data_IF_459192376293
#
_entry.id   IF_459192376293
#
_cell.length_a   1.000
_cell.length_b   1.000
_cell.length_c   1.000
_cell.angle_alpha   90.00
_cell.angle_beta   90.00
_cell.angle_gamma   90.00
#
_symmetry.space_group_name_H-M   'P 1'
#
loop_
_entity.id
_entity.type
_entity.pdbx_description
1 polymer ?
#
# COMPACT_ATOMS: atom_id res chain seq x y z
N UNK A 1 -28.05 -18.58 -19.53
CA UNK A 1 -27.30 -18.51 -20.93
C UNK A 1 -28.66 -17.99 -21.92
N UNK A 2 -27.59 -16.74 -22.67
CA UNK A 2 -28.39 -16.07 -23.75
C UNK A 2 -28.46 -16.45 -24.80
N UNK A 3 -29.85 -16.91 -25.69
CA UNK A 3 -30.51 -17.30 -26.75
C UNK A 3 -30.01 -16.41 -27.13
N UNK A 4 -29.09 -17.23 -28.36
CA UNK A 4 -28.21 -16.18 -29.78
C UNK A 4 -29.52 -15.71 -30.85
N UNK A 5 -29.16 -14.71 -30.69
CA UNK A 5 -29.90 -13.87 -31.65
C UNK A 5 -30.00 -14.55 -33.33
N UNK A 6 -30.21 -15.06 -33.86
CA UNK A 6 -30.32 -15.99 -35.09
C UNK A 6 -30.01 -14.26 -36.16
N UNK A 7 -30.99 -14.04 -36.58
CA UNK A 7 -31.17 -12.56 -37.10
C UNK A 7 -29.95 -11.70 -36.81
N UNK A 8 -29.10 -11.65 -36.14
CA UNK A 8 -27.95 -10.81 -35.65
C UNK A 8 -26.68 -11.62 -36.17
N UNK A 9 -26.92 -13.20 -36.05
CA UNK A 9 -26.02 -14.11 -36.46
C UNK A 9 -25.79 -14.08 -37.88
N UNK A 10 -27.12 -13.79 -38.75
CA UNK A 10 -27.21 -14.27 -40.30
C UNK A 10 -26.59 -13.35 -41.03
N UNK A 11 -27.28 -11.96 -40.36
CA UNK A 11 -26.22 -10.85 -40.92
C UNK A 11 -24.81 -10.58 -41.27
N UNK A 12 -24.35 -10.58 -39.80
CA UNK A 12 -22.90 -10.80 -39.67
C UNK A 12 -22.22 -12.24 -40.81
N UNK A 13 -22.76 -13.07 -40.64
CA UNK A 13 -22.32 -13.92 -41.57
C UNK A 13 -22.01 -13.92 -42.73
N UNK A 14 -23.44 -13.25 -43.93
CA UNK A 14 -23.99 -13.10 -44.74
C UNK A 14 -22.50 -12.43 -45.62
N UNK A 15 -21.94 -11.32 -45.54
CA UNK A 15 -20.87 -10.90 -46.48
C UNK A 15 -19.58 -12.30 -46.60
N UNK A 16 -19.39 -13.08 -45.70
CA UNK A 16 -18.77 -14.47 -46.06
C UNK A 16 -19.09 -15.68 -46.84
N UNK A 17 -20.43 -15.44 -47.53
CA UNK A 17 -20.84 -16.17 -48.84
C UNK A 17 -20.16 -15.85 -49.56
N UNK A 18 -19.77 -14.58 -49.94
CA UNK A 18 -19.13 -14.26 -50.78
C UNK A 18 -17.62 -14.53 -50.89
N UNK A 19 -17.13 -14.95 -49.89
CA UNK A 19 -15.73 -15.82 -50.10
C UNK A 19 -15.91 -17.27 -50.76
N UNK A 20 -17.20 -17.69 -49.60
CA UNK A 20 -16.97 -19.09 -49.64
C UNK A 20 -16.70 -19.38 -51.33
N UNK A 21 -17.76 -18.54 -52.26
CA UNK A 21 -18.30 -18.40 -53.86
C UNK A 21 -16.44 -18.57 -54.31
N UNK A 22 -15.95 -17.41 -53.54
CA UNK A 22 -14.46 -17.19 -54.29
C UNK A 22 -13.27 -17.98 -53.98
N UNK A 23 -13.88 -19.05 -53.29
CA UNK A 23 -12.63 -19.92 -52.48
C UNK A 23 -12.93 -21.39 -53.14
N UNK A 24 -14.38 -21.10 -53.32
CA UNK A 24 -14.81 -22.73 -54.06
C UNK A 24 -14.23 -22.26 -55.61
N UNK A 25 -14.06 -21.03 -56.33
CA UNK A 25 -13.42 -20.96 -58.04
C UNK A 25 -12.12 -21.31 -57.33
N UNK A 26 -11.68 -20.71 -56.32
CA UNK A 26 -9.68 -21.22 -56.30
C UNK A 26 -9.70 -22.78 -56.29
N UNK A 27 -10.72 -23.49 -55.36
CA UNK A 27 -10.52 -24.93 -55.73
C UNK A 27 -10.92 -25.74 -56.73
N UNK A 28 -11.94 -24.98 -57.35
CA UNK A 28 -12.38 -25.27 -59.07
C UNK A 28 -11.17 -24.66 -59.90
N UNK A 29 -10.50 -23.98 -60.03
CA UNK A 29 -9.50 -23.37 -60.95
C UNK A 29 -8.17 -24.37 -60.56
N UNK A 30 -7.36 -25.27 -59.50
CA UNK A 30 -6.60 -26.13 -58.62
C UNK A 30 -6.86 -27.34 -59.40
N UNK A 31 -8.20 -27.36 -59.74
CA UNK A 31 -8.66 -28.71 -60.11
C UNK A 31 -8.14 -28.52 -61.59
N UNK A 32 -8.81 -27.52 -62.01
CA UNK A 32 -8.98 -27.93 -63.77
C UNK A 32 -7.63 -27.35 -64.66
N UNK A 33 -6.77 -26.78 -63.84
CA UNK A 33 -5.43 -26.50 -63.78
C UNK A 33 -4.60 -27.98 -64.34
N UNK A 34 -4.00 -27.58 -65.84
CA UNK A 34 -3.04 -28.86 -65.64
C UNK A 34 -1.92 -29.02 -65.49
N UNK A 35 -1.27 -30.29 -65.44
CA UNK A 35 -0.57 -30.77 -64.59
C UNK A 35 -0.91 -32.34 -63.74
N UNK A 36 0.19 -33.16 -63.60
CA UNK A 36 0.10 -34.53 -63.01
C UNK A 36 0.27 -34.03 -61.46
N UNK A 37 0.98 -33.56 -60.78
CA UNK A 37 1.51 -32.90 -59.51
C UNK A 37 0.69 -32.01 -59.14
N UNK A 38 0.39 -31.69 -57.58
CA UNK A 38 0.07 -30.15 -57.00
C UNK A 38 1.12 -28.74 -57.89
N UNK A 39 2.47 -29.15 -57.43
CA UNK A 39 3.17 -28.32 -58.09
C UNK A 39 3.00 -28.17 -59.21
N UNK A 40 2.74 -29.01 -60.50
CA UNK A 40 2.75 -28.53 -61.89
C UNK A 40 1.24 -27.80 -62.16
N UNK A 41 0.24 -28.09 -61.37
CA UNK A 41 -0.93 -27.18 -61.62
C UNK A 41 -0.99 -25.84 -60.98
N UNK A 42 -0.23 -25.71 -60.13
CA UNK A 42 0.20 -24.43 -59.24
C UNK A 42 1.01 -23.38 -60.30
N UNK A 43 1.95 -24.06 -61.23
CA UNK A 43 2.41 -23.43 -62.55
C UNK A 43 1.78 -23.17 -63.06
N UNK A 44 0.21 -23.84 -63.25
CA UNK A 44 -0.63 -23.89 -64.90
C UNK A 44 -1.82 -23.22 -64.38
N UNK A 45 -1.84 -21.93 -62.98
CA UNK A 45 -3.12 -21.98 -62.62
C UNK A 45 -3.91 -20.75 -62.94
N UNK A 46 -2.82 -19.61 -63.56
CA UNK A 46 -3.49 -19.06 -64.59
C UNK A 46 -4.91 -18.88 -65.90
N UNK A 47 -4.38 -20.34 -66.40
CA UNK A 47 -5.35 -21.06 -67.09
C UNK A 47 -6.46 -21.82 -66.99
N UNK A 48 -6.14 -22.72 -65.69
CA UNK A 48 -7.19 -23.16 -64.23
C UNK A 48 -8.33 -21.93 -63.65
N UNK A 49 -7.67 -20.32 -63.30
CA UNK A 49 -8.75 -19.28 -63.41
C UNK A 49 -9.17 -19.59 -64.46
N UNK A 50 -9.14 -19.02 -65.88
CA UNK A 50 -9.31 -18.70 -66.77
C UNK A 50 -10.76 -19.60 -67.39
N UNK A 51 -10.31 -20.90 -67.34
CA UNK A 51 -11.34 -21.98 -66.65
C UNK A 51 -12.98 -22.24 -66.05
N UNK A 52 -12.26 -21.93 -64.75
CA UNK A 52 -13.11 -21.90 -63.47
C UNK A 52 -13.93 -20.77 -63.45
N UNK A 53 -13.71 -19.56 -64.28
CA UNK A 53 -14.37 -18.18 -64.14
C UNK A 53 -15.11 -18.40 -65.27
N UNK A 54 -15.08 -18.93 -66.69
CA UNK A 54 -15.79 -19.05 -67.76
C UNK A 54 -17.11 -19.16 -67.81
N UNK A 55 -17.65 -19.83 -66.78
CA UNK A 55 -18.92 -19.62 -65.64
C UNK A 55 -18.84 -19.32 -64.86
N UNK A 56 -19.66 -18.50 -64.48
CA UNK A 56 -20.43 -17.55 -63.32
C UNK A 56 -20.87 -18.46 -61.89
N UNK A 57 -21.68 -19.69 -62.06
CA UNK A 57 -22.20 -20.36 -61.09
C UNK A 57 -21.03 -21.17 -60.19
N UNK A 58 -21.30 -20.82 -58.83
CA UNK A 58 -20.28 -22.03 -58.34
C UNK A 58 -20.00 -23.40 -58.61
N UNK A 59 -18.95 -23.97 -58.29
CA UNK A 59 -18.48 -25.79 -58.07
C UNK A 59 -19.44 -26.43 -57.39
N UNK A 60 -19.98 -27.48 -57.73
CA UNK A 60 -20.69 -28.11 -56.92
C UNK A 60 -19.66 -29.15 -56.30
N UNK A 61 -18.66 -29.37 -56.70
CA UNK A 61 -17.70 -30.51 -56.60
C UNK A 61 -17.29 -30.63 -55.13
N UNK A 62 -17.53 -31.55 -54.22
CA UNK A 62 -17.55 -31.65 -52.84
C UNK A 62 -15.74 -31.18 -52.51
N UNK A 63 -14.77 -31.26 -53.33
CA UNK A 63 -13.75 -30.62 -52.32
C UNK A 63 -13.76 -29.04 -52.69
N UNK A 64 -14.14 -28.86 -53.93
CA UNK A 64 -14.41 -27.51 -54.53
C UNK A 64 -15.06 -26.59 -52.67
N UNK A 65 -15.75 -27.09 -52.65
CA UNK A 65 -17.16 -26.30 -52.28
C UNK A 65 -16.45 -26.47 -50.67
N UNK A 66 -15.56 -27.62 -49.96
CA UNK A 66 -14.95 -27.70 -49.06
C UNK A 66 -13.67 -26.76 -48.90
N UNK A 67 -13.08 -26.51 -49.81
CA UNK A 67 -12.09 -25.45 -49.79
C UNK A 67 -12.95 -24.04 -49.46
N UNK A 68 -14.04 -24.11 -50.61
CA UNK A 68 -14.98 -22.83 -50.06
C UNK A 68 -15.21 -22.22 -48.70
N UNK A 69 -15.60 -23.48 -48.39
CA UNK A 69 -16.04 -23.04 -46.83
C UNK A 69 -14.92 -23.04 -45.90
N UNK A 70 -14.01 -24.46 -45.64
CA UNK A 70 -12.74 -23.93 -45.02
C UNK A 70 -12.16 -22.52 -45.04
N UNK A 71 -11.75 -21.74 -46.41
CA UNK A 71 -11.29 -20.44 -46.70
C UNK A 71 -12.17 -19.48 -46.04
N UNK A 72 -13.47 -19.03 -46.59
CA UNK A 72 -14.59 -18.58 -45.75
C UNK A 72 -14.47 -18.08 -43.71
N UNK A 73 -14.07 -19.84 -43.20
CA UNK A 73 -13.93 -19.88 -41.91
C UNK A 73 -12.64 -19.07 -41.85
N UNK A 74 -11.80 -19.49 -42.37
CA UNK A 74 -10.27 -18.78 -41.98
C UNK A 74 -10.16 -17.35 -42.06
N UNK A 75 -10.82 -16.73 -42.67
CA UNK A 75 -10.91 -15.32 -43.28
C UNK A 75 -11.90 -14.49 -41.94
N UNK A 76 -12.99 -15.27 -41.61
CA UNK A 76 -14.19 -15.44 -40.54
C UNK A 76 -13.26 -15.13 -38.99
N UNK A 77 -12.70 -16.22 -38.68
CA UNK A 77 -11.77 -16.29 -38.14
C UNK A 77 -10.73 -14.79 -37.48
N UNK A 78 -9.82 -15.09 -38.39
CA UNK A 78 -8.85 -13.57 -38.60
C UNK A 78 -9.53 -11.93 -38.83
N UNK A 79 -10.51 -12.15 -39.08
CA UNK A 79 -11.45 -11.23 -38.83
C UNK A 79 -11.72 -11.00 -37.56
N UNK A 80 -12.10 -11.51 -36.64
CA UNK A 80 -13.03 -11.62 -35.50
C UNK A 80 -11.82 -11.76 -34.81
N UNK A 81 -10.45 -12.29 -34.74
CA UNK A 81 -9.25 -12.07 -33.79
C UNK A 81 -9.05 -10.96 -33.89
N UNK A 82 -8.73 -10.32 -35.09
CA UNK A 82 -8.52 -8.69 -35.45
C UNK A 82 -9.16 -7.70 -34.75
N UNK A 83 -10.28 -8.47 -34.77
CA UNK A 83 -11.63 -7.33 -34.59
C UNK A 83 -11.51 -7.05 -32.97
N UNK A 84 -11.18 -8.43 -32.20
CA UNK A 84 -11.23 -8.59 -30.50
C UNK A 84 -10.14 -7.56 -30.36
N UNK A 85 -8.62 -7.79 -30.67
CA UNK A 85 -7.29 -7.52 -30.68
C UNK A 85 -7.39 -5.90 -30.75
N UNK A 86 -8.65 -5.11 -31.91
CA UNK A 86 -8.40 -3.94 -32.00
C UNK A 86 -8.27 -3.05 -31.05
N UNK A 87 -7.37 -2.20 -30.84
CA UNK A 87 -7.61 -1.05 -29.93
C UNK A 87 -8.48 -0.09 -30.34
N UNK A 88 -9.60 0.02 -29.75
CA UNK A 88 -10.86 0.82 -29.98
C UNK A 88 -10.51 2.76 -29.85
N UNK A 89 -10.24 2.85 -30.82
CA UNK A 89 -9.37 4.60 -31.40
C UNK A 89 -10.88 5.01 -31.34
N UNK A 90 -10.96 6.30 -30.61
CA UNK A 90 -12.44 7.27 -30.42
C UNK A 90 -11.85 8.49 -31.50
N UNK A 91 -12.54 8.59 -32.33
CA UNK A 91 -12.91 9.50 -33.44
C UNK A 91 -12.52 11.27 -32.75
N UNK A 92 -11.43 11.82 -32.87
CA UNK A 92 -11.54 13.35 -32.06
C UNK A 92 -11.20 13.33 -30.78
N UNK A 93 -10.27 12.15 -30.31
CA UNK A 93 -9.78 11.77 -29.39
C UNK A 93 -8.30 11.83 -29.33
N UNK A 94 -7.43 12.58 -28.81
CA UNK A 94 -6.05 13.18 -29.60
C UNK A 94 -5.09 12.07 -28.66
N UNK A 95 -5.26 11.78 -26.66
CA UNK A 95 -5.02 11.00 -26.18
C UNK A 95 -5.39 9.68 -25.75
N UNK A 96 -6.17 8.50 -26.59
CA UNK A 96 -6.46 7.53 -26.19
C UNK A 96 -7.79 7.41 -26.03
N UNK A 97 -8.16 6.13 -25.74
CA UNK A 97 -9.56 5.80 -25.60
C UNK A 97 -10.08 6.11 -24.30
N UNK A 98 -9.64 6.93 -23.50
CA UNK A 98 -10.46 7.42 -22.22
C UNK A 98 -11.84 8.05 -22.11
N UNK A 99 -12.36 7.65 -20.97
CA UNK A 99 -13.67 8.35 -21.01
C UNK A 99 -14.51 8.09 -19.66
N UNK A 100 -15.29 9.27 -19.36
CA UNK A 100 -15.59 9.24 -18.51
C UNK A 100 -16.90 7.72 -17.95
N UNK A 101 -16.49 7.28 -16.61
CA UNK A 101 -17.17 6.47 -16.60
C UNK A 101 -18.66 6.60 -16.60
N UNK A 102 -19.23 5.45 -16.13
CA UNK A 102 -21.07 5.25 -16.37
C UNK A 102 -20.90 4.13 -14.99
N UNK A 103 -22.49 4.25 -14.48
CA UNK A 103 -22.94 3.24 -13.43
C UNK A 103 -22.28 1.66 -14.18
N UNK A 104 -22.43 1.44 -15.20
CA UNK A 104 -22.14 -0.11 -15.54
C UNK A 104 -20.94 -0.64 -15.82
N UNK A 105 -20.18 0.60 -15.91
CA UNK A 105 -18.48 0.62 -15.47
C UNK A 105 -18.01 0.23 -14.54
N UNK A 106 -18.92 0.96 -13.54
CA UNK A 106 -18.34 0.60 -12.24
C UNK A 106 -19.13 -0.30 -11.47
N UNK A 107 -20.06 -1.24 -11.87
CA UNK A 107 -20.59 -2.21 -11.63
C UNK A 107 -19.95 -3.67 -11.11
N UNK A 108 -19.24 -3.67 -11.96
CA UNK A 108 -18.22 -4.65 -11.47
C UNK A 108 -17.05 -4.65 -10.48
N UNK A 109 -16.77 -3.19 -9.88
CA UNK A 109 -16.10 -3.26 -8.67
C UNK A 109 -17.05 -2.95 -7.43
N UNK A 110 -17.99 -3.12 -7.04
CA UNK A 110 -19.26 -2.85 -6.14
C UNK A 110 -19.43 -4.08 -5.86
N UNK A 111 -18.96 -4.10 -4.43
CA UNK A 111 -19.76 -5.68 -3.46
C UNK A 111 -21.23 -5.38 -3.23
N UNK A 112 -22.09 -6.57 -3.34
CA UNK A 112 -23.67 -7.01 -3.84
C UNK A 112 -23.94 -6.43 -2.07
N UNK A 113 -22.98 -6.92 -1.26
CA UNK A 113 -23.48 -6.33 0.13
C UNK A 113 -22.83 -5.09 0.49
N UNK A 114 -24.05 -4.14 0.89
CA UNK A 114 -23.56 -2.57 1.18
C UNK A 114 -22.80 -2.67 2.07
N UNK A 115 -22.42 -3.00 2.86
CA UNK A 115 -21.14 -2.87 4.18
C UNK A 115 -20.43 -3.50 3.50
N UNK A 116 -19.77 -4.06 2.77
CA UNK A 116 -18.69 -4.54 2.05
C UNK A 116 -18.05 -3.72 1.34
N UNK A 117 -18.42 -2.20 1.68
CA UNK A 117 -17.89 -1.36 0.27
C UNK A 117 -17.59 0.09 1.15
N UNK A 118 -16.43 0.88 0.32
CA UNK A 118 -16.28 2.08 0.78
C UNK A 118 -17.48 3.19 -0.03
N UNK A 119 -17.59 4.02 0.85
CA UNK A 119 -18.52 4.84 0.54
C UNK A 119 -17.73 5.99 0.08
N UNK A 120 -17.96 6.34 -1.41
CA UNK A 120 -16.89 7.69 -2.18
C UNK A 120 -18.29 8.60 -2.24
N UNK A 121 -19.46 8.59 -2.71
CA UNK A 121 -20.09 9.80 -2.25
C UNK A 121 -21.87 9.15 -2.00
N UNK A 122 -22.65 10.09 -2.13
CA UNK A 122 -24.16 9.28 -1.91
C UNK A 122 -24.37 8.32 -2.81
N UNK A 123 -24.12 8.09 -4.14
CA UNK A 123 -24.46 7.20 -5.04
C UNK A 123 -23.60 6.11 -5.43
N UNK A 124 -22.38 6.67 -5.24
CA UNK A 124 -21.06 5.63 -5.79
C UNK A 124 -20.38 4.95 -4.17
N UNK A 125 -19.93 3.65 -4.92
CA UNK A 125 -19.21 3.03 -3.75
C UNK A 125 -18.34 1.69 -4.54
N UNK A 126 -17.05 1.67 -3.48
CA UNK A 126 -16.14 0.40 -4.57
C UNK A 126 -15.50 -0.41 -3.21
N UNK A 127 -15.81 -1.84 -3.76
CA UNK A 127 -15.40 -2.84 -2.82
C UNK A 127 -14.16 -2.86 -2.00
N UNK A 128 -14.47 -3.37 -0.75
CA UNK A 128 -13.21 -3.61 0.37
C UNK A 128 -12.10 -4.52 -0.36
N UNK A 129 -12.71 -5.65 -0.95
CA UNK A 129 -11.79 -6.80 -1.06
C UNK A 129 -11.27 -6.52 -2.09
N UNK A 130 -9.79 -7.00 -1.96
CA UNK A 130 -8.86 -7.08 -3.44
C UNK A 130 -8.39 -7.83 -3.92
N UNK A 131 -9.35 -9.37 -3.47
CA UNK A 131 -9.63 -10.35 -3.87
C UNK A 131 -10.96 -10.97 -4.75
N UNK A 132 -11.38 -10.00 -5.78
CA UNK A 132 -12.44 -10.25 -6.33
C UNK A 132 -13.10 -11.72 -6.57
N UNK A 133 -13.85 -11.72 -7.36
CA UNK A 133 -13.98 -13.16 -8.21
C UNK A 133 -13.48 -12.92 -9.11
N UNK A 134 -13.16 -12.15 -10.34
CA UNK A 134 -12.51 -12.41 -11.45
C UNK A 134 -11.26 -10.99 -11.45
N UNK A 135 -10.29 -11.76 -10.99
CA UNK A 135 -9.04 -11.01 -10.93
C UNK A 135 -8.87 -9.63 -11.90
N UNK A 136 -9.13 -9.51 -12.82
CA UNK A 136 -9.20 -8.16 -13.67
C UNK A 136 -9.82 -7.22 -12.51
N UNK A 137 -10.88 -7.25 -12.25
CA UNK A 137 -11.61 -6.21 -11.10
C UNK A 137 -10.37 -5.84 -10.13
N UNK A 138 -9.40 -6.60 -9.82
CA UNK A 138 -8.51 -5.89 -8.55
C UNK A 138 -8.19 -5.07 -8.82
N UNK A 139 -8.12 -3.76 -7.85
CA UNK A 139 -7.34 -3.14 -7.60
C UNK A 139 -7.02 -2.40 -6.50
N UNK A 140 -6.34 -1.27 -6.34
CA UNK A 140 -5.63 -1.06 -4.90
C UNK A 140 -7.00 0.02 -4.45
N UNK A 141 -6.92 -0.30 -3.33
CA UNK A 141 -8.15 -0.04 -2.19
C UNK A 141 -7.84 1.76 -1.53
N UNK A 142 -6.53 2.14 -1.73
CA UNK A 142 -6.19 3.72 -1.43
C UNK A 142 -6.79 4.42 -1.66
N UNK A 143 -7.80 5.29 -1.19
CA UNK A 143 -8.43 5.98 -1.83
C UNK A 143 -8.27 7.67 -1.83
N UNK A 144 -8.13 8.76 -2.50
CA UNK A 144 -7.53 10.04 -2.29
C UNK A 144 -8.62 10.49 -2.34
N UNK A 145 -8.90 11.71 -1.26
CA UNK A 145 -9.81 12.48 -1.55
C UNK A 145 -9.69 13.83 -1.63
N UNK A 146 -9.78 14.70 -2.75
CA UNK A 146 -8.91 16.40 -2.74
C UNK A 146 -10.59 16.96 -2.57
N UNK A 147 -10.11 18.10 -2.00
CA UNK A 147 -11.33 19.12 -1.43
C UNK A 147 -10.78 20.38 -0.62
N UNK A 148 -11.09 21.42 -0.85
CA UNK A 148 -10.56 22.93 -0.15
C UNK A 148 -11.46 22.54 1.40
N UNK A 149 -11.29 23.57 1.83
CA UNK A 149 -11.76 23.59 3.24
C UNK A 149 -12.94 23.90 3.46
N UNK A 150 -13.94 22.84 3.79
CA UNK A 150 -15.30 23.64 3.94
C UNK A 150 -16.17 22.69 2.87
N UNK A 151 -15.28 22.02 1.84
CA UNK A 151 -16.09 20.85 0.74
C UNK A 151 -16.74 19.76 1.33
N UNK A 152 -16.86 19.24 2.61
CA UNK A 152 -17.14 18.17 3.28
C UNK A 152 -16.59 17.04 3.37
N UNK A 153 -15.35 17.09 3.43
CA UNK A 153 -14.50 15.43 2.90
C UNK A 153 -14.87 15.13 4.34
N UNK A 154 -14.94 15.22 5.62
CA UNK A 154 -15.08 14.49 7.14
C UNK A 154 -16.73 14.40 6.79
N UNK A 155 -17.86 15.52 6.58
CA UNK A 155 -18.80 15.40 6.65
C UNK A 155 -19.00 13.64 5.82
N UNK A 156 -18.76 13.80 4.01
CA UNK A 156 -19.35 13.00 3.48
C UNK A 156 -18.80 11.88 3.13
N UNK A 157 -17.26 11.66 3.50
CA UNK A 157 -16.47 10.96 3.41
C UNK A 157 -16.18 10.12 4.77
N UNK A 158 -15.27 10.96 5.70
CA UNK A 158 -15.15 10.49 6.77
C UNK A 158 -15.97 9.36 7.91
N UNK A 159 -17.19 10.52 8.28
CA UNK A 159 -18.42 9.98 8.64
C UNK A 159 -19.11 9.06 8.35
N UNK A 160 -19.61 9.07 7.04
CA UNK A 160 -20.41 7.79 6.72
C UNK A 160 -19.54 6.27 6.75
N UNK A 161 -18.20 6.03 6.22
CA UNK A 161 -17.64 5.21 6.14
C UNK A 161 -17.21 4.80 7.67
N UNK A 162 -16.95 5.79 8.33
CA UNK A 162 -17.08 5.15 10.01
C UNK A 162 -18.49 4.68 10.19
N UNK A 163 -19.01 5.15 10.14
CA UNK A 163 -20.59 4.75 10.22
C UNK A 163 -21.10 3.33 10.10
N UNK A 164 -20.42 2.43 9.00
CA UNK A 164 -20.50 1.15 8.16
C UNK A 164 -20.31 0.28 9.72
N UNK A 165 -18.97 0.53 10.47
CA UNK A 165 -18.65 -0.01 11.29
C UNK A 165 -18.41 -1.67 11.44
N UNK A 166 -17.66 -1.71 9.83
CA UNK A 166 -17.40 -3.15 9.48
C UNK A 166 -15.89 -3.52 9.90
N UNK A 167 -14.66 -2.55 10.13
CA UNK A 167 -13.62 -2.38 10.70
C UNK A 167 -13.10 -1.53 12.03
N UNK A 168 -11.95 -2.62 12.03
CA UNK A 168 -11.15 -1.29 12.83
C UNK A 168 -10.83 -0.03 12.22
N UNK A 169 -10.69 1.17 12.83
CA UNK A 169 -10.11 2.55 12.27
C UNK A 169 -9.36 3.07 13.02
N UNK A 170 -8.90 3.89 12.32
CA UNK A 170 -7.21 4.36 13.07
C UNK A 170 -7.64 6.17 11.71
N UNK A 171 -8.19 6.97 13.10
CA UNK A 171 -8.55 8.24 12.45
C UNK A 171 -7.83 9.52 12.96
N UNK A 172 -6.87 10.13 12.08
CA UNK A 172 -6.16 11.45 11.83
C UNK A 172 -7.32 12.60 12.08
N UNK A 173 -7.51 13.44 13.42
CA UNK A 173 -8.74 14.15 13.75
C UNK A 173 -7.78 15.32 13.93
N UNK A 174 -8.10 16.24 13.10
CA UNK A 174 -7.23 18.07 13.26
C UNK A 174 -7.80 18.26 14.42
N UNK A 175 -9.21 17.94 15.11
CA UNK A 175 -9.85 19.07 15.77
C UNK A 175 -10.40 18.24 16.98
N UNK A 176 -10.21 16.81 16.96
CA UNK A 176 -11.03 16.18 17.67
C UNK A 176 -12.14 16.41 17.27
N UNK A 177 -13.42 16.78 16.56
CA UNK A 177 -14.33 16.86 16.19
C UNK A 177 -15.22 15.38 15.67
N UNK A 178 -14.31 14.75 15.07
CA UNK A 178 -14.77 13.05 14.70
C UNK A 178 -14.98 12.12 15.66
N UNK A 179 -13.86 11.82 16.40
CA UNK A 179 -13.98 11.83 18.03
C UNK A 179 -15.34 12.40 19.14
N UNK A 180 -16.02 13.49 18.86
CA UNK A 180 -16.79 14.06 19.38
C UNK A 180 -18.24 13.65 19.15
N UNK A 181 -18.03 13.80 17.38
CA UNK A 181 -19.56 13.25 16.93
C UNK A 181 -19.69 11.78 16.63
N UNK A 182 -18.73 11.07 16.49
CA UNK A 182 -18.83 9.43 16.28
C UNK A 182 -18.70 8.60 17.40
N UNK A 183 -17.54 9.06 17.92
CA UNK A 183 -17.40 8.09 19.17
C UNK A 183 -18.21 7.64 20.14
N UNK A 184 -19.49 8.15 20.55
CA UNK A 184 -20.36 7.44 21.08
C UNK A 184 -21.40 6.55 20.05
N UNK A 185 -21.02 6.79 19.22
CA UNK A 185 -21.43 5.76 18.10
C UNK A 185 -21.16 4.69 17.95
N UNK A 186 -19.82 4.72 17.86
CA UNK A 186 -18.41 3.75 17.52
C UNK A 186 -18.81 2.74 18.73
N UNK A 187 -18.78 3.29 20.72
CA UNK A 187 -18.49 2.86 21.27
C UNK A 187 -19.97 1.70 21.39
N UNK A 188 -21.02 2.26 20.99
CA UNK A 188 -22.43 1.77 21.11
C UNK A 188 -22.37 0.59 20.38
N UNK A 189 -21.42 0.43 19.57
CA UNK A 189 -21.27 -0.31 17.99
C UNK A 189 -20.12 -1.70 18.78
N UNK A 190 -19.88 -1.55 19.90
CA UNK A 190 -18.85 -2.41 20.45
C UNK A 190 -17.76 -2.09 20.24
N UNK A 191 -17.19 -0.82 19.73
CA UNK A 191 -15.82 -0.49 19.64
C UNK A 191 -15.12 -0.16 20.56
N UNK A 192 -13.78 -0.47 21.02
CA UNK A 192 -12.91 -0.08 21.96
C UNK A 192 -12.38 1.14 21.66
N UNK A 193 -12.45 2.48 22.08
CA UNK A 193 -12.15 3.97 21.47
C UNK A 193 -10.78 3.80 22.52
N UNK A 194 -9.80 4.32 21.40
CA UNK A 194 -8.77 4.44 22.08
C UNK A 194 -8.28 6.40 21.65
N UNK A 195 -7.29 7.24 21.97
CA UNK A 195 -7.20 8.39 21.96
C UNK A 195 -5.77 8.78 22.06
N UNK A 196 -4.61 9.06 20.89
CA UNK A 196 -4.15 9.64 21.33
C UNK A 196 -3.96 11.33 20.98
N UNK A 197 -3.96 12.07 21.61
CA UNK A 197 -4.30 13.99 21.60
C UNK A 197 -2.55 14.63 22.23
N UNK A 198 -2.24 14.72 20.88
CA UNK A 198 -0.81 15.79 20.68
C UNK A 198 -1.29 17.45 21.46
N UNK A 199 -2.43 17.92 21.04
CA UNK A 199 -3.21 18.58 21.59
C UNK A 199 -2.96 19.25 22.94
N UNK A 200 -3.55 18.56 23.39
CA UNK A 200 -4.13 18.26 25.08
C UNK A 200 -3.67 16.58 25.57
N UNK A 201 -2.31 16.50 25.90
CA UNK A 201 -2.12 15.77 26.58
C UNK A 201 -2.49 14.78 27.87
N UNK A 202 -3.39 15.75 28.58
CA UNK A 202 -4.22 15.60 29.95
C UNK A 202 -5.20 14.80 29.21
N UNK A 203 -6.11 15.23 28.05
CA UNK A 203 -7.04 14.06 27.13
C UNK A 203 -6.68 12.72 26.24
N UNK A 204 -5.20 12.72 26.41
CA UNK A 204 -4.93 11.06 25.85
C UNK A 204 -4.92 10.25 26.70
N UNK A 205 -4.81 9.06 26.31
CA UNK A 205 -4.14 7.60 26.66
C UNK A 205 -2.78 7.72 26.54
N UNK A 206 -2.49 7.00 27.33
CA UNK A 206 -0.44 6.93 27.47
C UNK A 206 -0.26 5.87 26.29
N UNK A 207 0.49 6.29 25.70
CA UNK A 207 1.51 5.42 24.56
C UNK A 207 3.18 5.28 24.67
N UNK A 208 2.88 4.29 24.99
CA UNK A 208 4.63 4.02 25.22
C UNK A 208 5.13 2.89 24.21
N UNK A 209 6.28 3.65 23.07
CA UNK A 209 6.75 3.15 21.95
C UNK A 209 7.97 2.08 22.53
N UNK A 210 8.61 1.79 23.83
CA UNK A 210 8.89 0.48 24.02
C UNK A 210 7.91 -0.73 24.21
N UNK A 211 7.18 -0.41 24.42
CA UNK A 211 6.03 -1.39 24.63
C UNK A 211 6.06 -2.32 23.43
N UNK A 212 6.35 -1.82 22.32
CA UNK A 212 6.04 -2.83 20.61
C UNK A 212 7.64 -3.04 19.83
N UNK A 213 8.47 -2.97 21.21
CA UNK A 213 10.04 -3.19 20.50
C UNK A 213 10.04 -4.69 21.10
N UNK A 214 10.40 -5.84 19.99
CA UNK A 214 10.24 -7.14 19.86
C UNK A 214 11.57 -7.93 19.36
N UNK A 215 12.42 -6.62 18.42
CA UNK A 215 13.65 -7.36 18.04
C UNK A 215 14.93 -6.08 17.93
N UNK A 216 15.42 -6.34 17.87
CA UNK A 216 16.50 -5.41 17.23
C UNK A 216 16.29 -4.50 16.08
N UNK A 217 15.69 -5.27 14.99
CA UNK A 217 15.13 -4.54 14.30
C UNK A 217 13.84 -3.22 14.07
N UNK A 218 13.33 -3.37 15.51
CA UNK A 218 12.73 -2.33 15.75
C UNK A 218 12.94 -1.03 16.71
N UNK A 219 13.70 -1.59 17.23
CA UNK A 219 15.35 -0.67 17.80
C UNK A 219 15.69 0.01 16.69
N UNK A 220 16.57 -0.24 15.41
CA UNK A 220 16.41 0.47 14.60
C UNK A 220 15.49 1.27 14.05
N UNK A 221 14.37 0.47 13.84
CA UNK A 221 13.27 1.17 12.76
C UNK A 221 12.54 2.71 13.96
N UNK A 222 12.65 2.77 15.09
CA UNK A 222 12.09 3.28 16.39
C UNK A 222 13.10 4.60 15.84
N UNK A 223 14.56 4.34 16.44
CA UNK A 223 15.80 5.08 16.48
C UNK A 223 15.89 6.28 15.07
N UNK A 224 15.67 5.21 13.59
CA UNK A 224 15.55 5.86 12.65
C UNK A 224 14.16 7.06 12.90
N UNK A 225 13.24 6.21 12.83
CA UNK A 225 11.82 7.56 12.99
C UNK A 225 12.28 8.56 13.92
N UNK A 226 12.19 8.67 15.55
CA UNK A 226 13.31 9.59 16.16
C UNK A 226 13.82 10.55 15.36
N UNK A 227 14.87 10.52 14.49
CA UNK A 227 16.33 10.92 14.25
C UNK A 227 15.49 11.74 12.75
N UNK A 228 14.16 11.04 11.99
CA UNK A 228 13.73 11.72 10.33
C UNK A 228 12.92 12.78 11.06
N UNK A 229 12.24 12.86 12.29
CA UNK A 229 11.23 12.92 12.57
C UNK A 229 11.45 14.51 13.27
N UNK A 230 12.65 14.31 13.94
CA UNK A 230 13.17 15.38 14.91
C UNK A 230 14.84 16.59 14.59
N UNK A 231 14.79 16.64 13.17
CA UNK A 231 15.36 17.62 12.65
C UNK A 231 14.71 18.86 12.54
N UNK A 232 16.41 19.22 12.64
CA UNK A 232 15.87 21.10 12.54
C UNK A 232 15.90 21.86 11.36
N UNK A 233 14.84 22.76 11.26
CA UNK A 233 15.49 23.46 9.80
C UNK A 233 16.04 23.99 9.39
N UNK A 234 16.68 23.56 8.35
CA UNK A 234 18.14 23.56 7.48
C UNK A 234 19.20 22.34 7.38
N UNK A 235 18.86 21.18 7.83
CA UNK A 235 19.58 19.84 8.12
C UNK A 235 18.76 19.56 6.47
N UNK A 236 19.75 19.40 5.66
CA UNK A 236 20.30 18.37 3.96
C UNK A 236 20.34 17.43 4.13
N UNK A 237 19.16 16.33 3.76
CA UNK A 237 18.85 15.56 3.61
C UNK A 237 20.44 14.85 2.74
N UNK A 238 21.21 14.28 3.80
CA UNK A 238 21.92 13.75 3.52
C UNK A 238 22.74 12.52 5.08
N UNK A 239 23.24 11.42 4.65
CA UNK A 239 23.45 10.78 5.77
C UNK A 239 25.16 11.64 6.07
N UNK A 240 24.88 12.50 7.16
CA UNK A 240 26.05 13.14 7.43
C UNK A 240 26.49 12.20 8.62
N UNK A 241 27.68 12.69 9.08
CA UNK A 241 28.62 11.28 9.97
C UNK A 241 28.16 11.56 11.94
N UNK A 242 27.35 12.82 11.81
CA UNK A 242 26.48 12.85 12.95
C UNK A 242 25.88 12.35 13.13
N UNK A 243 24.74 12.25 12.12
CA UNK A 243 23.34 11.40 12.20
C UNK A 243 23.63 9.68 12.27
N UNK A 244 24.79 9.61 11.76
CA UNK A 244 25.04 8.10 12.03
C UNK A 244 25.37 7.83 13.23
N UNK A 245 26.63 8.77 13.87
CA UNK A 245 26.56 8.71 15.03
C UNK A 245 25.66 8.87 15.81
N UNK A 246 24.79 9.80 16.34
CA UNK A 246 23.63 9.78 17.21
C UNK A 246 22.96 8.45 16.84
N UNK A 247 23.28 7.63 15.58
CA UNK A 247 22.15 6.17 15.43
C UNK A 247 22.86 5.36 16.13
N UNK A 248 23.80 5.28 16.55
CA UNK A 248 24.97 4.00 16.72
C UNK A 248 23.98 4.76 18.42
N UNK A 249 24.54 5.76 19.02
CA UNK A 249 23.96 6.20 20.76
C UNK A 249 22.92 5.82 20.81
N UNK A 250 21.71 6.47 20.04
CA UNK A 250 20.27 5.78 20.44
C UNK A 250 20.63 4.44 20.26
N UNK A 251 20.62 3.59 19.61
CA UNK A 251 20.71 2.19 19.34
C UNK A 251 21.68 1.48 20.88
N UNK A 252 22.34 2.27 20.98
CA UNK A 252 22.93 1.52 22.29
C UNK A 252 22.24 1.80 23.66
N UNK A 253 21.34 2.89 23.76
CA UNK A 253 20.69 3.27 24.89
C UNK A 253 19.90 2.53 25.16
N UNK A 254 18.70 2.44 23.39
CA UNK A 254 17.33 2.20 23.72
C UNK A 254 17.74 0.70 23.79
N UNK A 255 18.65 0.10 23.17
CA UNK A 255 19.05 -1.60 23.22
C UNK A 255 19.64 -2.03 24.66
N UNK A 256 20.36 -0.90 25.53
CA UNK A 256 20.41 -0.97 26.28
C UNK A 256 19.55 -1.27 27.76
N UNK A 257 18.39 -0.43 27.62
CA UNK A 257 16.88 -0.39 28.21
C UNK A 257 15.83 -1.37 28.03
N UNK A 258 15.89 -1.77 26.68
CA UNK A 258 15.14 -2.59 26.34
C UNK A 258 15.47 -4.19 26.90
N UNK A 259 16.89 -4.65 26.95
CA UNK A 259 17.39 -6.08 27.46
C UNK A 259 17.83 -5.74 29.14
N UNK A 260 18.05 -5.05 29.65
CA UNK A 260 18.67 -5.22 30.82
C UNK A 260 17.78 -3.91 31.71
N UNK A 261 16.87 -3.13 31.74
CA UNK A 261 16.13 -2.27 32.30
C UNK A 261 14.86 -3.23 32.89
N UNK A 262 14.30 -3.07 33.97
CA UNK A 262 13.09 -3.04 34.41
C UNK A 262 11.91 -2.70 33.58
N UNK A 263 10.75 -3.79 33.64
CA UNK A 263 9.41 -3.31 32.45
C UNK A 263 8.86 -1.88 32.87
N UNK A 264 9.03 -1.30 34.12
CA UNK A 264 8.49 0.08 34.81
C UNK A 264 9.58 1.33 33.92
N UNK A 265 10.77 0.76 33.83
CA UNK A 265 11.88 1.68 33.58
C UNK A 265 12.16 1.82 31.64
N UNK A 266 11.27 0.73 30.87
CA UNK A 266 11.47 0.62 29.86
C UNK A 266 10.83 2.12 29.07
N UNK A 267 10.94 3.53 28.90
CA UNK A 267 10.38 4.38 28.57
C UNK A 267 11.58 5.21 28.44
N UNK A 268 10.86 6.40 27.60
CA UNK A 268 11.55 7.56 27.21
C UNK A 268 12.31 8.62 28.57
N UNK A 269 11.94 8.33 29.59
CA UNK A 269 12.04 9.44 30.82
C UNK A 269 13.42 8.47 31.29
N UNK A 270 13.63 6.90 31.19
CA UNK A 270 14.79 6.44 31.10
C UNK A 270 16.24 6.36 30.45
N UNK A 271 15.36 6.76 29.08
CA UNK A 271 16.24 7.24 27.63
C UNK A 271 16.99 8.74 28.04
N UNK A 272 16.07 9.76 28.60
CA UNK A 272 16.87 11.20 29.14
C UNK A 272 17.54 11.19 29.88
N UNK A 273 17.31 10.58 31.24
CA UNK A 273 18.08 10.33 32.35
C UNK A 273 19.52 9.73 31.91
N UNK A 274 20.11 8.97 31.19
CA UNK A 274 20.83 7.78 30.55
C UNK A 274 21.32 9.26 29.43
N UNK A 275 21.08 9.67 28.57
CA UNK A 275 21.51 10.85 28.06
C UNK A 275 21.98 11.95 28.78
N UNK A 276 21.36 12.02 29.99
CA UNK A 276 22.09 13.35 30.55
C UNK A 276 22.80 12.82 31.36
N UNK A 277 23.39 11.58 32.17
CA UNK A 277 24.25 10.79 32.76
C UNK A 277 25.53 10.67 31.70
N UNK A 278 25.08 10.95 30.32
CA UNK A 278 26.41 10.81 29.89
C UNK A 278 27.10 12.21 29.76
N UNK A 279 28.25 11.61 29.89
CA UNK A 279 29.13 12.92 29.41
C UNK A 279 30.94 12.81 29.26
N UNK A 280 31.04 13.56 28.29
CA UNK A 280 32.53 13.59 27.84
C UNK A 280 33.33 14.24 27.77
N UNK A 281 34.53 14.95 28.79
CA UNK A 281 35.43 15.28 29.20
C UNK A 281 36.34 15.95 28.03
N UNK A 282 36.85 16.89 27.55
CA UNK A 282 37.76 17.17 26.74
C UNK A 282 39.19 17.16 26.94
N UNK A 283 39.46 17.37 27.91
CA UNK A 283 40.26 17.66 28.78
C UNK A 283 40.70 16.69 29.80
N UNK A 284 40.27 15.69 29.87
CA UNK A 284 40.43 14.15 31.05
C UNK A 284 39.75 13.09 29.58
N UNK A 285 40.59 12.40 29.06
CA UNK A 285 40.16 11.01 28.08
C UNK A 285 40.16 9.96 29.13
N UNK A 286 40.27 9.74 29.92
CA UNK A 286 40.15 8.88 30.63
C UNK A 286 39.11 8.80 31.60
N UNK A 287 38.35 10.03 31.54
CA UNK A 287 37.21 10.17 32.53
C UNK A 287 35.74 8.76 32.01
N UNK A 288 35.40 8.23 32.70
CA UNK A 288 33.89 7.34 32.23
C UNK A 288 32.65 8.15 32.81
N UNK A 289 31.67 8.26 32.49
CA UNK A 289 30.68 8.84 32.48
C UNK A 289 29.84 7.74 33.40
N UNK A 290 28.74 7.69 34.30
CA UNK A 290 28.37 6.70 35.23
C UNK A 290 27.35 5.50 34.13
N UNK A 291 27.04 6.38 32.36
CA UNK A 291 26.78 5.36 31.48
C UNK A 291 28.07 4.37 30.36
N UNK A 292 29.04 5.00 30.58
CA UNK A 292 30.51 4.14 30.39
C UNK A 292 30.63 2.95 31.21
N UNK A 293 30.28 3.23 32.35
CA UNK A 293 30.82 1.88 33.42
C UNK A 293 29.50 1.24 33.77
N UNK A 294 28.45 1.20 33.10
CA UNK A 294 27.01 0.47 33.15
C UNK A 294 27.16 -0.03 31.78
N UNK A 295 27.83 0.73 30.59
CA UNK A 295 28.58 -0.21 29.57
C UNK A 295 29.32 -1.67 29.57
N UNK A 296 30.51 -0.89 30.05
CA UNK A 296 31.72 -1.82 30.75
C UNK A 296 31.27 -3.08 31.66
N UNK A 297 30.43 -3.06 32.60
CA UNK A 297 30.16 -3.92 33.19
C UNK A 297 29.25 -5.01 32.42
N UNK A 298 28.50 -4.30 31.44
CA UNK A 298 27.81 -5.32 30.36
C UNK A 298 28.29 -5.88 29.26
N UNK A 299 30.02 -5.37 28.56
CA UNK A 299 30.75 -5.83 28.12
C UNK A 299 30.86 -7.14 29.06
N UNK A 300 31.62 -7.08 29.83
CA UNK A 300 32.52 -8.11 30.85
C UNK A 300 31.23 -9.06 31.16
N UNK A 301 29.85 -8.89 31.11
CA UNK A 301 29.11 -9.84 31.06
C UNK A 301 29.08 -10.60 29.61
N UNK A 302 28.45 -10.24 28.15
CA UNK A 302 28.12 -10.05 27.07
C UNK A 302 28.90 -9.48 26.05
N UNK A 303 30.54 -9.54 25.50
CA UNK A 303 30.34 -9.10 24.56
C UNK A 303 30.26 -8.91 23.52
N UNK A 304 29.25 -9.68 23.15
CA UNK A 304 28.27 -9.68 21.83
C UNK A 304 27.32 -9.01 21.74
N UNK A 305 27.19 -8.31 22.83
CA UNK A 305 25.74 -7.73 23.40
C UNK A 305 25.16 -6.79 22.66
N UNK A 306 24.10 -6.36 21.88
CA UNK A 306 23.75 -5.80 20.54
C UNK A 306 24.26 -4.63 21.09
N UNK A 307 23.04 -3.66 22.49
CA UNK A 307 23.88 -2.27 22.76
C UNK A 307 25.44 -1.97 23.22
N UNK A 308 25.87 -2.90 23.41
CA UNK A 308 27.72 -2.69 23.70
C UNK A 308 28.31 -2.69 22.81
N UNK A 309 28.13 -3.51 21.17
CA UNK A 309 28.65 -3.67 19.77
C UNK A 309 28.07 -1.85 19.14
N UNK A 310 27.40 -1.65 19.54
CA UNK A 310 26.35 0.03 18.98
C UNK A 310 27.79 0.80 19.90
N UNK A 311 27.50 0.79 21.29
CA UNK A 311 27.77 1.57 21.99
C UNK A 311 29.40 1.51 21.63
N UNK A 312 30.59 0.72 21.80
CA UNK A 312 31.95 0.53 21.04
C UNK A 312 32.01 1.71 19.44
N UNK A 313 31.04 1.33 18.42
CA UNK A 313 30.97 1.54 17.66
C UNK A 313 31.13 3.28 17.75
N UNK A 314 30.22 4.07 18.88
CA UNK A 314 29.72 5.26 18.98
C UNK A 314 30.75 5.92 19.77
N UNK A 315 32.18 4.70 20.61
CA UNK A 315 32.94 5.46 21.41
C UNK A 315 34.43 5.56 20.45
N UNK A 316 34.42 5.12 19.28
CA UNK A 316 35.46 5.39 18.17
C UNK A 316 35.42 6.79 17.65
N UNK A 317 34.48 8.07 18.35
CA UNK A 317 34.71 9.25 18.15
C UNK A 317 35.37 9.83 18.95
N UNK A 318 35.71 10.86 18.76
CA UNK A 318 37.36 11.48 19.43
C UNK A 318 36.62 12.23 20.60
N UNK A 319 36.80 12.75 21.88
CA UNK A 319 36.29 13.16 22.86
C UNK A 319 35.71 13.96 22.31
N UNK A 320 36.13 15.68 21.68
CA UNK A 320 34.88 16.77 21.23
C UNK A 320 34.15 16.16 20.58
N UNK A 321 34.05 15.20 19.77
CA UNK A 321 32.97 14.86 18.55
C UNK A 321 32.39 14.46 19.67
N UNK A 322 32.28 13.17 20.56
CA UNK A 322 31.60 12.66 21.34
C UNK A 322 30.70 13.70 22.42
N UNK A 323 31.57 14.62 22.66
CA UNK A 323 30.51 15.98 23.32
C UNK A 323 29.53 16.42 22.37
N UNK A 324 30.08 16.89 20.91
CA UNK A 324 28.92 17.60 20.33
C UNK A 324 27.73 16.58 20.04
N UNK A 325 28.50 14.99 19.52
CA UNK A 325 26.92 14.41 19.28
C UNK A 325 26.10 14.07 20.33
N UNK A 326 26.77 14.18 22.11
CA UNK A 326 25.75 14.33 22.94
C UNK A 326 24.78 15.25 23.36
N UNK A 327 25.25 16.25 22.70
CA UNK A 327 24.46 17.96 23.07
C UNK A 327 23.78 17.56 21.88
N UNK A 328 23.97 16.71 20.76
CA UNK A 328 22.77 17.19 19.69
C UNK A 328 22.00 16.12 19.56
N UNK A 329 22.12 14.73 20.24
CA UNK A 329 21.21 13.84 21.10
C UNK A 329 19.85 14.65 21.90
N UNK A 330 20.88 15.41 23.04
CA UNK A 330 19.94 15.98 24.12
C UNK A 330 18.38 16.94 23.16
N UNK A 331 19.51 17.77 22.10
CA UNK A 331 18.73 18.76 21.45
C UNK A 331 17.39 18.22 21.20
N UNK A 332 17.64 16.97 20.33
CA UNK A 332 16.89 15.83 19.45
C UNK A 332 15.38 15.72 20.39
N UNK A 333 15.95 15.83 21.83
CA UNK A 333 15.22 15.19 22.60
C UNK A 333 14.38 16.01 23.34
N UNK A 334 14.23 17.45 23.16
CA UNK A 334 14.53 18.56 23.88
C UNK A 334 12.74 18.67 24.31
N UNK A 335 11.79 18.25 23.54
CA UNK A 335 10.62 18.39 23.36
C UNK A 335 9.93 17.39 25.08
N UNK A 336 10.94 16.52 25.01
CA UNK A 336 10.75 15.59 26.40
C UNK A 336 10.67 16.43 27.58
N UNK A 337 11.44 17.59 27.62
CA UNK A 337 11.47 18.75 29.11
C UNK A 337 10.21 18.57 29.33
N UNK A 338 9.21 19.04 28.56
CA UNK A 338 7.64 18.84 28.70
C UNK A 338 7.21 17.94 30.00
N UNK A 339 6.61 17.92 30.90
CA UNK A 339 6.33 16.63 31.82
C UNK A 339 5.26 15.60 31.57
N UNK A 340 4.27 16.44 30.91
CA UNK A 340 3.56 16.18 29.99
C UNK A 340 3.16 15.38 29.04
N UNK A 341 4.21 15.24 28.16
CA UNK A 341 4.67 14.08 27.65
C UNK A 341 5.41 13.12 27.87
N UNK A 342 6.61 13.10 28.99
CA UNK A 342 7.03 12.31 29.35
C UNK A 342 6.22 11.64 29.91
N UNK A 343 5.48 12.07 31.09
CA UNK A 343 3.94 10.93 31.23
C UNK A 343 3.03 10.39 30.56
N UNK A 344 2.98 11.32 29.32
CA UNK A 344 2.13 10.20 28.15
C UNK A 344 2.83 9.37 27.61
N UNK A 345 4.24 8.97 27.74
CA UNK A 345 5.13 8.39 26.94
C UNK A 345 5.65 7.32 28.06
N UNK A 346 5.46 7.32 29.47
CA UNK A 346 5.96 6.15 30.15
C UNK A 346 5.41 4.95 30.43
N UNK A 347 4.08 4.80 29.90
CA UNK A 347 3.14 3.88 29.91
C UNK A 347 2.62 3.33 28.95
N UNK A 348 1.92 2.61 28.53
CA UNK A 348 0.70 1.80 27.20
C UNK A 348 -0.51 1.45 27.76
N UNK A 349 -0.89 2.16 26.95
CA UNK A 349 -2.51 2.31 26.67
C UNK A 349 -3.14 1.74 25.59
N UNK A 350 -2.38 2.05 24.24
CA UNK A 350 -3.11 2.04 23.39
C UNK A 350 -3.42 0.33 22.45
N UNK A 351 -2.46 -0.40 22.83
CA UNK A 351 -2.39 -1.68 22.37
C UNK A 351 -2.93 -1.84 21.11
N UNK A 352 -1.62 -1.24 20.29
CA UNK A 352 -1.58 -1.06 18.84
C UNK A 352 -1.66 -2.32 18.62
N UNK A 353 -1.01 -3.50 19.16
CA UNK A 353 -0.92 -4.61 18.63
C UNK A 353 -2.66 -5.18 18.08
N UNK A 354 -3.51 -4.71 19.04
CA UNK A 354 -5.05 -5.66 18.91
C UNK A 354 -6.35 -4.92 18.07
N UNK A 355 -5.21 -4.09 17.39
CA UNK A 355 -5.99 -3.60 16.56
C UNK A 355 -7.09 -4.37 15.33
N UNK A 356 -6.05 -5.16 14.94
CA UNK A 356 -6.45 -6.76 14.00
C UNK A 356 -7.37 -7.41 14.55
N UNK A 357 -7.26 -7.63 16.12
CA UNK A 357 -8.04 -8.49 16.76
C UNK A 357 -9.57 -8.70 17.21
N UNK A 358 -9.66 -7.21 17.35
CA UNK A 358 -11.11 -6.63 17.61
C UNK A 358 -11.31 -5.32 17.10
N UNK A 359 -12.64 -5.03 17.07
CA UNK A 359 -13.30 -3.47 16.44
C UNK A 359 -12.50 -2.65 17.50
N UNK A 360 -11.51 -1.76 17.25
CA UNK A 360 -11.20 -0.80 17.87
C UNK A 360 -11.23 0.50 16.80
N UNK A 361 -11.42 1.85 17.89
CA UNK A 361 -11.53 3.01 16.94
C UNK A 361 -10.19 3.89 17.64
N UNK A 362 -9.28 3.93 17.00
CA UNK A 362 -7.71 4.95 17.31
C UNK A 362 -8.30 6.47 16.81
N UNK A 363 -8.38 7.29 17.49
CA UNK A 363 -8.00 9.01 17.14
C UNK A 363 -7.01 9.07 17.42
N UNK A 364 -6.54 9.87 16.46
CA UNK A 364 -4.80 10.66 16.54
C UNK A 364 -5.35 11.65 16.25
N UNK A 365 -5.61 13.06 17.60
CA UNK A 365 -5.77 14.29 17.68
C UNK A 365 -4.69 14.45 17.38
N UNK A 366 -4.36 15.67 16.37
CA UNK A 366 -3.19 16.43 15.89
C UNK A 366 -3.26 17.81 15.80
N UNK A 367 -2.69 18.43 16.09
CA UNK A 367 -2.70 20.39 15.50
C UNK A 367 -2.60 20.49 13.76
N UNK A 368 -3.39 21.13 13.47
CA UNK A 368 -3.16 21.91 12.00
C UNK A 368 -2.65 22.75 12.00
N UNK A 369 -1.91 23.50 12.76
CA UNK A 369 -1.17 24.97 13.18
C UNK A 369 0.44 24.84 13.71
N UNK A 370 0.24 23.54 14.42
CA UNK A 370 2.28 23.30 15.22
C UNK A 370 1.90 21.96 14.81
N UNK A 371 3.37 21.47 14.83
CA UNK A 371 3.87 20.30 14.19
C UNK A 371 4.90 19.70 15.07
N UNK A 372 5.48 20.71 16.46
CA UNK A 372 5.81 20.52 17.34
C UNK A 372 6.32 18.62 17.78
N UNK A 373 5.06 18.15 18.15
CA UNK A 373 4.82 16.75 18.29
C UNK A 373 4.68 15.79 17.19
N UNK A 374 4.61 16.08 16.05
CA UNK A 374 4.35 14.82 14.74
C UNK A 374 5.15 14.00 14.74
N UNK A 375 6.54 13.83 15.63
CA UNK A 375 7.21 12.58 15.68
C UNK A 375 6.68 11.85 16.41
N UNK A 376 5.99 11.90 17.33
CA UNK A 376 4.82 11.19 18.91
C UNK A 376 3.80 10.26 17.59
N UNK A 377 3.46 11.17 16.78
CA UNK A 377 2.24 10.49 15.59
C UNK A 377 2.93 9.73 14.77
N UNK A 378 4.26 10.10 14.00
CA UNK A 378 4.83 8.95 13.36
C UNK A 378 5.36 8.38 13.41
N UNK A 379 6.03 8.12 15.17
CA UNK A 379 6.39 7.12 15.97
C UNK A 379 5.23 5.79 15.92
N UNK A 380 3.92 6.54 16.49
CA UNK A 380 2.68 5.48 16.38
C UNK A 380 2.46 5.28 14.92
N UNK A 381 2.29 5.63 13.71
CA UNK A 381 1.85 5.13 12.57
C UNK A 381 3.56 4.13 12.19
N UNK A 382 4.62 4.22 12.51
CA UNK A 382 5.42 3.44 11.99
C UNK A 382 5.07 1.84 12.69
N UNK A 383 5.50 2.44 14.11
CA UNK A 383 4.73 0.91 15.06
C UNK A 383 3.65 0.15 14.62
N UNK A 384 2.56 1.04 14.15
CA UNK A 384 1.14 0.56 13.81
C UNK A 384 1.35 -0.35 13.04
N UNK A 385 1.64 0.19 11.45
CA UNK A 385 1.89 -0.51 10.37
C UNK A 385 2.83 -1.71 10.15
N UNK A 386 3.66 -1.66 11.07
CA UNK A 386 5.06 -2.66 11.34
C UNK A 386 3.98 -4.00 11.92
N UNK A 387 3.31 -3.77 13.08
CA UNK A 387 2.76 -4.34 13.92
C UNK A 387 1.43 -5.17 13.15
N UNK A 388 0.67 -4.35 12.49
CA UNK A 388 -0.56 -5.28 11.70
C UNK A 388 -0.05 -5.49 10.52
N UNK A 389 0.78 -5.61 10.02
CA UNK A 389 1.35 -6.25 8.52
C UNK A 389 2.65 -7.39 9.07
N UNK A 390 2.84 -7.36 10.28
CA UNK A 390 3.87 -8.44 10.50
C UNK A 390 2.29 -9.48 11.27
N UNK A 391 1.77 -9.23 12.14
CA UNK A 391 0.75 -10.12 12.83
C UNK A 391 0.12 -10.51 11.36
N UNK A 392 -0.26 -9.74 10.26
CA UNK A 392 -1.22 -10.10 9.39
C UNK A 392 -0.72 -11.28 8.67
N UNK A 393 0.90 -11.33 8.38
CA UNK A 393 1.49 -12.40 7.62
C UNK A 393 2.12 -13.42 8.16
N UNK A 394 2.33 -13.00 9.25
CA UNK A 394 3.20 -14.59 10.74
C UNK A 394 2.38 -15.30 11.31
N UNK A 395 0.88 -14.32 11.52
CA UNK A 395 0.38 -15.17 12.58
C UNK A 395 -1.33 -15.33 11.68
N UNK A 396 -1.42 -14.59 11.08
CA UNK A 396 -2.62 -14.63 10.47
C UNK A 396 -2.98 -15.19 8.71
N UNK A 397 -1.65 -15.44 8.48
CA UNK A 397 -1.66 -15.57 6.57
C UNK A 397 -1.83 -15.44 5.53
N UNK A 398 -1.50 -14.14 6.49
CA UNK A 398 -1.34 -12.63 4.77
C UNK A 398 -3.27 -11.76 5.10
N UNK A 399 -3.70 -11.96 6.20
CA UNK A 399 -4.98 -11.28 6.97
C UNK A 399 -4.94 -11.19 7.93
N UNK A 400 -5.81 -9.85 8.37
CA UNK A 400 -6.33 -9.59 9.90
C UNK A 400 -7.42 -10.23 9.81
N UNK A 401 -8.10 -10.83 11.08
CA UNK A 401 -9.45 -10.99 11.21
C UNK A 401 -10.29 -9.98 11.08
N UNK A 402 -9.53 -8.81 11.68
CA UNK A 402 -10.67 -7.44 11.71
C UNK A 402 -9.96 -6.64 11.18
N UNK A 403 -10.20 -6.62 9.21
CA UNK A 403 -9.91 -5.26 8.86
C UNK A 403 -9.71 -3.74 9.54
N UNK A 404 -8.61 -3.26 8.98
CA UNK A 404 -8.14 -2.00 10.13
C UNK A 404 -8.05 -0.90 9.02
N UNK A 405 -8.56 0.09 8.20
CA UNK A 405 -9.11 1.28 8.16
C UNK A 405 -8.26 2.48 8.32
N UNK A 406 -7.07 2.92 7.50
CA UNK A 406 -6.53 4.20 8.10
C UNK A 406 -7.48 5.55 7.35
N UNK A 407 -7.65 6.68 8.37
CA UNK A 407 -8.16 7.81 7.31
C UNK A 407 -7.68 8.61 8.00
N UNK A 408 -6.31 9.35 6.85
CA UNK A 408 -5.39 9.85 7.36
C UNK A 408 -5.83 11.34 6.91
#
# INVERSE_FOLDING_TARGET
AMKPNIKKLLILNAPYLLFVYLFDKVGQAVRLSPGADLSGKLLSIGSGFSAAFSNALPSFAPMDLLIGIVGAVVIRLAVYVKGKNAKKYRKGMEYGSARWGNAEDIKPYIDPMFENNVLLTQTERLMMSSRPKHPKYARNKNVLVIGGSGSGKTRFFVKPNLMQMHSSYVVTDPKGTVLIECGKLLQRGGYKIKVLNTINFKKSMRYNPFAYLRSEKDILKLVNTIIANTKGDGEKSGEDFWVKSERLFYCALIGYIWYEAPENEKNFTTLLEMINASEAREDDPEFQSPVDLMFERLEEKDPEHFAVRQYKKFLLSAGKTRSSILISCGARLAPFDIRELRELMETDEMELDTLGDRKTALFVIISDTDDTFNFVVSILYTQLFNLLCDKADDVYGGRLHVPVRCLL
#
